data_IF_234023976340
#
_entry.id   IF_234023976340
#
_cell.length_a   1.000
_cell.length_b   1.000
_cell.length_c   1.000
_cell.angle_alpha   90.00
_cell.angle_beta   90.00
_cell.angle_gamma   90.00
#
_symmetry.space_group_name_H-M   'P 1'
#
loop_
_entity.id
_entity.type
_entity.pdbx_description
1 polymer ?
#
# COMPACT_ATOMS: atom_id res chain seq x y z
N UNK A 1 -33.45 -65.07 2.60
CA UNK A 1 -32.42 -64.89 2.75
C UNK A 1 -31.80 -63.97 4.28
N UNK A 2 -32.34 -64.89 5.69
CA UNK A 2 -31.55 -66.21 5.78
C UNK A 2 -30.05 -66.58 6.83
N UNK A 3 -30.82 -66.57 8.27
CA UNK A 3 -29.25 -66.52 9.26
C UNK A 3 -28.35 -66.44 9.16
N UNK A 4 -27.11 -65.58 9.92
CA UNK A 4 -27.37 -65.89 11.53
C UNK A 4 -26.50 -67.19 11.99
N UNK A 5 -25.41 -66.66 13.09
CA UNK A 5 -24.77 -67.42 13.98
C UNK A 5 -24.21 -68.51 13.34
N UNK A 6 -22.87 -68.57 14.33
CA UNK A 6 -21.83 -69.31 15.63
C UNK A 6 -21.88 -70.40 15.73
N UNK A 7 -20.86 -70.94 15.82
CA UNK A 7 -20.26 -71.93 16.85
C UNK A 7 -20.35 -73.02 17.31
N UNK A 8 -19.18 -73.86 17.42
CA UNK A 8 -19.12 -75.27 18.08
C UNK A 8 -19.53 -76.44 17.84
N UNK A 9 -18.53 -76.98 17.98
CA UNK A 9 -18.07 -78.56 19.15
C UNK A 9 -18.68 -79.87 18.44
N UNK A 10 -18.40 -80.77 19.12
CA UNK A 10 -17.35 -81.56 19.98
C UNK A 10 -16.84 -82.69 19.38
N UNK A 11 -15.20 -83.12 19.40
CA UNK A 11 -14.56 -84.08 20.13
C UNK A 11 -14.74 -85.35 19.41
N UNK A 12 -13.13 -85.95 19.12
CA UNK A 12 -12.92 -87.44 19.55
C UNK A 12 -11.42 -87.99 18.83
N UNK A 13 -10.27 -87.84 19.59
CA UNK A 13 -9.32 -88.34 20.63
C UNK A 13 -9.19 -89.83 19.84
N UNK A 14 -7.59 -89.75 19.51
CA UNK A 14 -6.46 -91.17 19.72
C UNK A 14 -5.31 -90.88 18.66
N UNK A 15 -4.43 -90.56 19.71
CA UNK A 15 -3.37 -91.98 20.67
C UNK A 15 -2.30 -92.42 19.86
N UNK A 16 -1.05 -92.08 19.92
CA UNK A 16 0.29 -93.02 20.31
C UNK A 16 1.52 -91.86 19.64
N UNK A 17 2.34 -92.03 19.93
CA UNK A 17 3.81 -93.24 20.58
C UNK A 17 3.80 -93.53 18.93
N UNK A 18 5.64 -93.93 19.09
CA UNK A 18 6.52 -93.50 20.21
C UNK A 18 7.86 -93.61 18.83
N UNK A 19 8.99 -93.02 19.62
CA UNK A 19 10.36 -93.24 18.72
C UNK A 19 10.76 -94.76 18.24
N UNK A 20 11.83 -94.77 17.13
CA UNK A 20 13.64 -94.98 17.81
C UNK A 20 13.86 -94.48 16.69
N UNK A 21 15.10 -94.20 16.40
CA UNK A 21 17.00 -93.89 16.46
C UNK A 21 16.69 -94.30 14.46
N UNK A 22 18.19 -93.70 14.52
CA UNK A 22 18.82 -94.14 13.02
C UNK A 22 19.04 -93.52 11.97
N UNK A 23 19.64 -93.25 10.86
CA UNK A 23 20.69 -92.38 11.48
C UNK A 23 21.83 -92.15 9.74
N UNK A 24 23.04 -91.80 9.71
CA UNK A 24 23.97 -90.75 8.84
C UNK A 24 23.81 -90.52 7.82
N UNK A 25 23.98 -88.57 7.53
CA UNK A 25 24.74 -88.04 6.43
C UNK A 25 24.30 -88.42 5.25
N UNK A 26 24.23 -86.85 4.95
CA UNK A 26 23.76 -86.19 3.32
C UNK A 26 23.99 -84.67 3.29
N UNK A 27 25.77 -84.28 3.42
CA UNK A 27 25.66 -82.69 3.17
C UNK A 27 25.85 -82.77 1.76
N UNK A 28 24.77 -81.26 1.32
CA UNK A 28 25.07 -80.38 0.76
C UNK A 28 23.89 -79.56 0.67
N UNK A 29 24.18 -78.41 0.76
CA UNK A 29 23.31 -76.83 0.79
C UNK A 29 23.27 -76.45 -0.64
N UNK A 30 22.22 -76.47 -0.98
CA UNK A 30 21.67 -75.40 -2.16
C UNK A 30 21.26 -74.64 -1.62
N UNK A 31 22.16 -73.52 -1.46
CA UNK A 31 21.51 -71.62 -1.13
C UNK A 31 20.32 -71.04 -2.17
N UNK A 32 19.88 -70.75 -1.50
CA UNK A 32 18.62 -69.58 -2.48
C UNK A 32 19.21 -68.39 -2.96
N UNK A 33 19.89 -68.48 -3.83
CA UNK A 33 20.87 -66.99 -4.16
C UNK A 33 19.24 -66.20 -4.88
N UNK A 34 18.96 -65.43 -3.77
CA UNK A 34 18.38 -64.09 -4.12
C UNK A 34 18.92 -62.68 -3.89
N UNK A 35 19.20 -61.97 -4.94
CA UNK A 35 19.81 -61.01 -5.10
C UNK A 35 18.86 -60.05 -4.50
N UNK A 36 19.89 -59.45 -3.58
CA UNK A 36 19.45 -58.23 -2.21
C UNK A 36 19.52 -57.44 -3.21
N UNK A 37 18.65 -56.76 -4.06
CA UNK A 37 18.37 -55.16 -4.49
C UNK A 37 18.54 -53.88 -3.43
N UNK A 38 20.70 -53.58 -3.62
CA UNK A 38 20.58 -52.98 -2.49
C UNK A 38 20.34 -51.34 -2.50
N UNK A 39 18.62 -51.51 -1.96
CA UNK A 39 18.00 -49.95 -2.14
C UNK A 39 19.04 -49.01 -1.53
N UNK A 40 20.22 -48.22 -1.65
CA UNK A 40 20.89 -47.08 -0.86
C UNK A 40 21.17 -46.56 -1.01
N UNK A 41 20.39 -45.66 -2.42
CA UNK A 41 20.38 -44.39 -2.41
C UNK A 41 19.20 -43.28 -1.99
N UNK A 42 18.24 -43.70 -2.44
CA UNK A 42 16.83 -42.73 -1.96
C UNK A 42 17.25 -41.99 -0.76
N UNK A 43 18.15 -41.91 0.19
CA UNK A 43 18.47 -40.47 1.37
C UNK A 43 19.14 -39.67 0.55
N UNK A 44 20.10 -40.33 0.25
CA UNK A 44 21.13 -39.24 -1.10
C UNK A 44 20.77 -38.38 -1.73
N UNK A 45 19.25 -39.28 -2.78
CA UNK A 45 18.67 -38.69 -3.87
C UNK A 45 17.98 -37.48 -3.37
N UNK A 46 17.28 -37.93 -2.11
CA UNK A 46 16.56 -36.70 -1.44
C UNK A 46 17.09 -35.84 -1.02
N UNK A 47 18.12 -36.02 -0.06
CA UNK A 47 19.45 -34.96 0.15
C UNK A 47 19.64 -33.94 -0.56
N UNK A 48 20.14 -34.61 -2.13
CA UNK A 48 20.83 -33.97 -3.01
C UNK A 48 19.29 -32.84 -3.63
N UNK A 49 18.00 -33.25 -3.43
CA UNK A 49 17.04 -32.51 -4.05
C UNK A 49 17.27 -31.04 -2.85
N UNK A 50 16.78 -31.69 -1.34
CA UNK A 50 15.73 -30.88 -0.28
C UNK A 50 17.57 -29.93 -0.35
N UNK A 51 18.72 -30.21 -0.11
CA UNK A 51 19.81 -29.26 0.19
C UNK A 51 19.45 -28.28 -0.62
N UNK A 52 19.65 -28.21 -1.50
CA UNK A 52 19.35 -27.06 -2.61
C UNK A 52 18.44 -25.59 -2.33
N UNK A 53 16.83 -26.90 -2.05
CA UNK A 53 15.85 -25.62 -1.65
C UNK A 53 16.05 -25.09 -0.52
N UNK A 54 16.59 -25.90 0.31
CA UNK A 54 16.46 -24.75 1.84
C UNK A 54 17.66 -23.91 1.73
N UNK A 55 18.78 -24.20 0.55
CA UNK A 55 20.03 -23.51 0.18
C UNK A 55 19.60 -21.97 -0.38
N UNK A 56 18.40 -22.10 -1.65
CA UNK A 56 17.96 -20.86 -1.70
C UNK A 56 16.73 -20.07 -1.43
N UNK A 57 15.99 -20.62 0.03
CA UNK A 57 15.18 -20.19 0.34
C UNK A 57 15.83 -19.45 1.61
N UNK A 58 17.42 -20.09 2.15
CA UNK A 58 18.01 -19.19 3.33
C UNK A 58 18.95 -17.88 2.23
N UNK A 59 19.05 -18.24 1.38
CA UNK A 59 19.67 -16.61 0.43
C UNK A 59 18.70 -15.87 0.01
N UNK A 60 17.61 -16.11 -0.43
CA UNK A 60 16.06 -15.22 -0.13
C UNK A 60 15.85 -14.88 1.05
N UNK A 61 15.93 -15.34 1.72
CA UNK A 61 15.36 -14.58 3.30
C UNK A 61 16.55 -13.80 3.91
N UNK A 62 17.73 -13.90 3.62
CA UNK A 62 19.54 -13.28 3.86
C UNK A 62 18.81 -12.34 2.80
N UNK A 63 18.88 -11.89 1.79
CA UNK A 63 18.72 -11.03 0.70
C UNK A 63 17.50 -9.87 1.34
N UNK A 64 16.26 -10.29 1.28
CA UNK A 64 15.53 -10.01 1.71
C UNK A 64 15.27 -9.40 2.90
N UNK A 65 16.48 -10.17 4.25
CA UNK A 65 16.64 -9.21 5.21
C UNK A 65 17.86 -8.07 5.12
N UNK A 66 18.02 -8.26 3.95
CA UNK A 66 19.39 -7.25 4.37
C UNK A 66 18.34 -6.17 2.74
N UNK A 67 17.73 -6.21 2.04
CA UNK A 67 16.99 -5.30 1.74
C UNK A 67 16.06 -4.39 2.55
N UNK A 68 15.76 -5.12 3.30
CA UNK A 68 14.99 -4.43 4.87
C UNK A 68 15.24 -3.42 5.50
N UNK A 69 16.72 -4.07 5.89
CA UNK A 69 17.54 -3.15 6.21
C UNK A 69 17.91 -2.01 5.81
N UNK A 70 17.85 -2.02 4.85
CA UNK A 70 18.54 -0.26 4.03
C UNK A 70 17.18 0.30 3.31
N UNK A 71 16.07 -0.40 3.63
CA UNK A 71 15.10 0.19 3.17
C UNK A 71 14.10 0.83 3.65
N UNK A 72 13.99 0.71 5.30
CA UNK A 72 13.16 0.50 5.91
C UNK A 72 13.14 1.65 7.15
N UNK A 73 12.52 2.12 7.79
CA UNK A 73 12.72 3.74 8.81
C UNK A 73 12.17 2.83 9.81
N UNK A 74 12.48 2.85 10.95
CA UNK A 74 11.78 2.93 12.11
C UNK A 74 11.33 4.31 12.57
N UNK A 75 9.98 4.46 13.09
CA UNK A 75 9.76 5.74 13.66
C UNK A 75 9.21 5.51 14.77
N UNK A 76 9.62 6.25 16.46
CA UNK A 76 9.27 6.33 17.53
C UNK A 76 8.90 7.17 17.84
N UNK A 77 7.44 7.90 18.02
CA UNK A 77 7.26 9.61 18.24
C UNK A 77 6.64 9.56 19.80
N UNK A 78 7.48 9.59 20.76
CA UNK A 78 7.33 9.77 22.31
C UNK A 78 6.73 8.60 22.75
N UNK A 79 5.77 8.51 23.37
CA UNK A 79 5.07 6.80 24.05
C UNK A 79 4.20 6.31 22.98
N UNK A 80 3.59 6.76 21.91
CA UNK A 80 3.60 6.05 20.57
C UNK A 80 4.42 4.56 20.12
N UNK A 81 3.02 3.81 19.68
CA UNK A 81 4.13 2.11 19.22
C UNK A 81 4.82 2.89 17.79
N UNK A 82 5.71 1.68 18.08
CA UNK A 82 6.84 2.22 16.53
C UNK A 82 6.21 2.09 15.32
N UNK A 83 6.20 2.63 14.54
CA UNK A 83 6.18 2.38 13.08
C UNK A 83 7.22 2.05 12.08
N UNK A 84 7.25 1.38 10.84
CA UNK A 84 7.89 1.23 9.69
C UNK A 84 7.34 2.06 8.51
N UNK A 85 8.39 2.60 8.30
CA UNK A 85 8.39 3.46 7.29
C UNK A 85 8.90 3.08 6.13
N UNK A 86 8.57 2.60 4.55
CA UNK A 86 9.22 1.82 3.57
C UNK A 86 9.78 2.89 2.60
N UNK A 87 11.25 3.14 2.63
CA UNK A 87 11.58 4.37 1.85
C UNK A 87 11.80 4.22 0.62
N UNK A 88 11.37 3.15 -0.32
CA UNK A 88 11.08 2.59 -1.19
C UNK A 88 9.71 3.29 -1.60
N UNK A 89 8.93 3.70 -0.99
CA UNK A 89 7.52 4.37 -1.65
C UNK A 89 7.48 5.94 -1.76
N UNK A 90 7.87 6.31 -2.53
CA UNK A 90 8.03 7.66 -2.71
C UNK A 90 7.04 8.05 -3.86
N UNK A 91 6.24 9.24 -3.73
CA UNK A 91 5.06 9.65 -4.66
C UNK A 91 5.52 11.05 -4.67
N UNK A 92 5.95 11.50 -6.05
CA UNK A 92 6.42 12.85 -6.09
C UNK A 92 5.16 14.17 -5.56
N UNK A 93 5.29 14.62 -3.91
CA UNK A 93 4.57 15.85 -3.58
C UNK A 93 4.56 16.87 -4.93
N UNK A 94 3.44 17.25 -5.43
CA UNK A 94 3.19 17.91 -6.33
C UNK A 94 3.18 19.43 -5.42
N UNK A 95 3.83 20.64 -5.55
CA UNK A 95 4.22 22.04 -5.34
C UNK A 95 2.58 22.34 -5.00
N UNK A 96 2.04 22.16 -5.91
CA UNK A 96 0.41 23.01 -5.93
C UNK A 96 -0.50 22.30 -4.61
N UNK A 97 0.42 21.60 -3.84
CA UNK A 97 -0.54 20.98 -2.63
C UNK A 97 -0.01 22.13 -1.79
N UNK A 98 1.03 23.17 -1.74
CA UNK A 98 0.93 24.11 -0.70
C UNK A 98 0.87 25.44 -0.98
N UNK A 99 -0.86 25.18 -1.10
CA UNK A 99 -1.99 26.44 -1.60
C UNK A 99 -2.31 27.17 -0.36
N UNK A 100 -2.81 28.37 -1.06
CA UNK A 100 -3.95 29.39 0.22
C UNK A 100 -4.69 29.94 -0.69
N UNK A 101 -5.25 30.54 -0.09
CA UNK A 101 -6.89 31.71 -0.41
C UNK A 101 -6.23 32.77 0.18
N UNK A 102 -6.57 33.91 -0.70
CA UNK A 102 -6.15 35.45 -0.99
C UNK A 102 -7.49 36.29 -1.23
N UNK A 103 -7.57 37.13 -0.51
CA UNK A 103 -8.83 38.53 -1.07
C UNK A 103 -8.68 39.09 -1.59
N UNK A 104 -9.48 40.16 -2.16
CA UNK A 104 -9.17 41.55 -2.77
C UNK A 104 -8.09 42.59 -1.51
N UNK A 105 -7.48 43.44 -2.56
CA UNK A 105 -6.42 43.94 -1.97
C UNK A 105 -7.33 44.97 -0.93
N UNK A 106 -6.90 45.45 0.19
CA UNK A 106 -7.22 46.07 1.26
C UNK A 106 -7.17 47.78 0.55
N UNK A 107 -8.38 48.66 0.35
CA UNK A 107 -8.28 50.02 -0.42
C UNK A 107 -8.34 49.60 -2.11
N UNK A 108 -8.79 48.41 -2.40
CA UNK A 108 -9.22 48.54 -4.06
C UNK A 108 -10.71 48.89 -3.58
N UNK A 109 -11.72 48.95 -5.07
CA UNK A 109 -13.11 48.72 -4.94
C UNK A 109 -13.63 47.55 -5.80
N UNK A 110 -14.91 47.14 -4.85
CA UNK A 110 -15.44 46.50 -5.68
C UNK A 110 -16.69 46.70 -6.12
N UNK A 111 -17.54 45.99 -7.35
CA UNK A 111 -18.24 46.59 -7.93
C UNK A 111 -19.78 46.91 -7.21
N UNK A 112 -20.04 45.84 -5.85
CA UNK A 112 -21.08 45.73 -5.59
C UNK A 112 -21.51 45.92 -3.77
N UNK A 113 -19.89 45.56 -3.03
CA UNK A 113 -20.06 46.07 -2.31
C UNK A 113 -18.86 47.00 -0.93
N UNK A 114 -19.07 47.38 -0.52
CA UNK A 114 -17.57 48.31 0.31
C UNK A 114 -16.66 47.56 1.40
N UNK A 115 -15.69 46.82 1.02
CA UNK A 115 -14.52 46.42 1.35
C UNK A 115 -14.74 45.42 2.70
N UNK A 116 -15.82 44.65 2.70
CA UNK A 116 -15.46 43.54 3.48
C UNK A 116 -14.48 42.57 3.32
N UNK A 117 -14.20 41.40 3.68
CA UNK A 117 -13.03 40.64 3.50
C UNK A 117 -11.84 40.37 2.80
N UNK A 118 -11.39 41.63 2.81
CA UNK A 118 -9.94 42.15 2.15
C UNK A 118 -8.72 41.71 2.65
N UNK A 119 -8.03 41.52 1.96
CA UNK A 119 -6.28 41.04 2.62
C UNK A 119 -5.57 42.22 2.09
N UNK A 120 -4.18 42.56 3.39
CA UNK A 120 -3.19 43.44 2.96
C UNK A 120 -2.19 42.60 1.81
N UNK A 121 -2.01 43.39 1.44
CA UNK A 121 -1.15 43.46 0.11
C UNK A 121 0.69 43.81 0.63
N UNK A 122 0.63 43.92 2.08
CA UNK A 122 1.96 44.89 2.59
C UNK A 122 3.00 43.90 2.37
N UNK A 123 4.41 44.47 2.08
CA UNK A 123 5.77 43.94 2.07
C UNK A 123 5.85 42.30 3.07
N UNK A 124 5.03 42.38 4.33
CA UNK A 124 5.44 41.62 5.31
C UNK A 124 4.70 40.22 5.14
N UNK A 125 3.51 40.90 4.38
CA UNK A 125 2.43 39.39 3.84
C UNK A 125 3.25 39.04 2.27
N UNK A 126 3.53 39.68 1.71
CA UNK A 126 3.92 38.87 0.49
C UNK A 126 5.33 38.15 0.89
N UNK A 127 6.51 39.04 1.40
CA UNK A 127 7.02 38.33 2.11
C UNK A 127 6.82 36.95 2.79
N UNK A 128 5.93 37.27 3.51
CA UNK A 128 5.55 35.99 4.51
C UNK A 128 4.72 34.64 3.23
N UNK A 129 4.49 34.83 2.42
CA UNK A 129 3.67 33.88 1.24
C UNK A 129 4.99 33.23 0.28
N UNK A 130 6.30 34.16 -0.31
CA UNK A 130 7.62 33.79 -0.01
C UNK A 130 8.25 32.92 0.43
N UNK A 131 8.07 33.40 1.51
CA UNK A 131 9.14 32.48 2.51
C UNK A 131 8.92 30.85 2.79
N UNK A 132 7.30 31.11 3.07
CA UNK A 132 6.71 29.75 3.33
C UNK A 132 6.20 28.45 1.75
N UNK A 133 7.15 29.12 0.95
CA UNK A 133 6.92 28.61 -0.12
C UNK A 133 5.65 28.36 -0.62
N UNK A 134 4.73 29.07 -0.75
CA UNK A 134 3.01 29.13 -1.32
C UNK A 134 3.69 28.98 -2.31
N UNK A 135 2.60 28.16 -3.55
CA UNK A 135 3.05 27.94 -5.09
C UNK A 135 1.89 28.06 -5.51
N UNK A 136 0.59 28.00 -4.94
CA UNK A 136 -0.87 28.62 -5.57
C UNK A 136 -0.88 29.43 -4.57
N UNK A 137 -1.92 30.22 -5.28
CA UNK A 137 -2.91 31.55 -4.66
C UNK A 137 -4.11 31.07 -5.47
N UNK A 138 -5.04 30.63 -4.19
CA UNK A 138 -6.65 31.00 -5.40
C UNK A 138 -7.40 32.14 -4.78
N UNK A 139 -7.78 33.01 -5.75
CA UNK A 139 -8.86 34.77 -5.64
C UNK A 139 -9.77 34.36 -6.44
N UNK A 140 -10.97 35.17 -5.39
CA UNK A 140 -10.51 35.39 -4.37
C UNK A 140 -11.05 33.68 -3.38
N UNK A 141 -10.93 34.16 -2.42
CA UNK A 141 -10.77 32.65 -1.48
C UNK A 141 -12.88 32.52 -1.21
N UNK A 142 -12.91 31.60 -1.43
CA UNK A 142 -14.35 30.55 -0.04
C UNK A 142 -15.43 31.34 -1.03
N UNK A 143 -16.39 31.72 -0.04
CA UNK A 143 -17.49 31.64 -0.23
C UNK A 143 -17.69 33.24 -1.04
N UNK A 144 -17.06 34.62 -0.55
CA UNK A 144 -16.55 35.72 -1.00
C UNK A 144 -17.18 35.85 -3.10
N UNK A 145 -16.08 34.73 -3.62
CA UNK A 145 -15.95 34.61 -4.81
C UNK A 145 -17.65 34.06 -5.52
N UNK A 146 -18.40 33.83 -4.52
CA UNK A 146 -19.96 33.33 -5.43
C UNK A 146 -20.71 34.55 -4.90
N UNK A 147 -20.27 35.62 -3.58
CA UNK A 147 -21.29 36.69 -3.52
C UNK A 147 -21.58 37.90 -4.24
N UNK A 148 -19.75 38.25 -5.13
CA UNK A 148 -19.34 39.28 -5.18
C UNK A 148 -18.61 39.66 -6.58
N UNK A 149 -18.76 39.97 -7.23
CA UNK A 149 -18.13 41.02 -8.58
C UNK A 149 -16.87 41.13 -9.02
N UNK A 150 -15.84 41.02 -9.36
CA UNK A 150 -14.33 41.10 -8.78
C UNK A 150 -14.10 42.12 -10.05
N UNK A 151 -13.60 43.49 -9.82
CA UNK A 151 -13.41 44.50 -10.79
C UNK A 151 -11.94 44.13 -11.34
N UNK A 152 -11.49 44.92 -12.68
CA UNK A 152 -10.57 44.41 -13.42
C UNK A 152 -9.19 45.63 -12.40
N UNK A 153 -9.37 46.17 -11.26
CA UNK A 153 -8.50 46.72 -10.65
C UNK A 153 -8.10 45.51 -9.36
N UNK A 154 -9.03 44.66 -9.21
CA UNK A 154 -8.86 43.83 -8.02
C UNK A 154 -7.75 42.63 -8.47
N UNK A 155 -8.33 42.03 -9.90
CA UNK A 155 -7.59 41.27 -11.01
C UNK A 155 -6.34 41.72 -11.69
N UNK A 156 -5.78 42.98 -11.55
CA UNK A 156 -4.49 43.43 -11.81
C UNK A 156 -3.25 43.61 -10.60
N UNK A 157 -4.14 43.66 -9.20
CA UNK A 157 -3.35 43.57 -7.99
C UNK A 157 -3.11 42.29 -8.15
N UNK A 158 -4.23 41.14 -8.04
CA UNK A 158 -4.04 40.14 -7.85
C UNK A 158 -2.61 39.22 -8.87
N UNK A 159 -2.55 39.82 -10.21
CA UNK A 159 -1.58 39.78 -11.11
C UNK A 159 -0.11 39.92 -10.49
N UNK A 160 0.00 41.16 -9.90
CA UNK A 160 0.93 41.58 -9.03
C UNK A 160 1.47 41.16 -8.14
N UNK A 161 0.42 40.49 -6.95
CA UNK A 161 0.64 39.41 -6.16
C UNK A 161 1.60 38.39 -6.41
N UNK A 162 1.11 37.60 -7.86
CA UNK A 162 1.05 36.68 -8.18
C UNK A 162 2.99 36.80 -8.99
N UNK A 163 3.36 37.77 -9.56
CA UNK A 163 4.95 38.30 -9.78
C UNK A 163 5.85 38.53 -8.77
N UNK A 164 4.80 39.17 -7.62
CA UNK A 164 5.85 39.61 -6.44
C UNK A 164 6.06 37.93 -5.86
N UNK A 165 5.48 36.88 -5.67
CA UNK A 165 5.53 36.10 -4.77
C UNK A 165 5.95 35.03 -5.58
N UNK A 166 6.11 34.86 -6.85
CA UNK A 166 6.47 33.51 -7.48
C UNK A 166 5.70 32.06 -7.77
N UNK A 167 4.42 32.74 -7.54
CA UNK A 167 3.31 31.63 -6.73
C UNK A 167 2.29 31.76 -8.41
N UNK A 168 1.55 30.46 -8.63
CA UNK A 168 0.95 30.40 -9.60
C UNK A 168 -0.88 30.58 -9.29
N UNK A 169 -1.69 31.46 -10.02
CA UNK A 169 -2.59 31.66 -9.62
C UNK A 169 -3.80 31.01 -10.33
N UNK A 170 -5.03 30.89 -9.41
CA UNK A 170 -6.38 30.08 -9.80
C UNK A 170 -7.29 31.19 -9.55
N UNK A 171 -8.65 31.40 -10.64
CA UNK A 171 -9.13 32.69 -10.42
C UNK A 171 -10.66 31.99 -10.10
N UNK A 172 -11.35 32.14 -8.82
CA UNK A 172 -12.62 31.68 -8.95
C UNK A 172 -13.41 32.69 -10.02
N UNK A 173 -14.55 31.77 -10.53
CA UNK A 173 -15.44 32.53 -11.26
C UNK A 173 -17.01 31.82 -10.81
N UNK A 174 -17.51 33.02 -10.29
CA UNK A 174 -18.84 33.23 -9.79
C UNK A 174 -20.11 32.17 -10.54
N UNK A 175 -20.24 30.47 -9.78
CA UNK A 175 -21.29 29.87 -10.93
C UNK A 175 -23.02 30.39 -10.28
N UNK A 176 -23.11 31.10 -9.35
CA UNK A 176 -24.49 31.62 -9.01
C UNK A 176 -24.75 32.89 -9.30
N UNK A 177 -26.05 33.15 -9.61
CA UNK A 177 -26.46 34.13 -10.02
C UNK A 177 -26.16 35.11 -8.97
N UNK A 178 -25.74 36.44 -8.99
CA UNK A 178 -25.83 37.39 -8.77
C UNK A 178 -27.03 38.04 -7.55
N UNK A 179 -26.82 38.29 -6.56
CA UNK A 179 -27.67 38.94 -5.62
C UNK A 179 -28.80 39.98 -6.75
N UNK A 180 -30.11 38.90 -7.08
CA UNK A 180 -31.17 40.19 -7.78
C UNK A 180 -31.08 39.90 -9.20
N UNK A 181 -29.90 38.74 -9.50
CA UNK A 181 -29.92 39.04 -11.36
C UNK A 181 -30.27 37.81 -11.94
N UNK A 182 -30.65 36.67 -12.50
CA UNK A 182 -30.70 35.69 -13.40
C UNK A 182 -30.33 36.01 -14.72
N UNK A 183 -28.88 35.22 -14.73
CA UNK A 183 -28.21 35.22 -16.00
C UNK A 183 -27.59 33.93 -16.20
N UNK A 184 -28.03 33.17 -17.31
CA UNK A 184 -27.72 31.88 -17.85
C UNK A 184 -26.09 31.87 -18.20
N UNK A 185 -25.87 30.69 -17.71
CA UNK A 185 -24.33 31.02 -17.92
C UNK A 185 -23.47 30.87 -18.53
N UNK A 186 -24.60 30.67 -19.95
CA UNK A 186 -23.44 30.65 -21.34
C UNK A 186 -23.34 31.90 -21.45
N UNK A 187 -24.48 33.28 -21.33
CA UNK A 187 -24.17 34.80 -20.98
C UNK A 187 -23.20 34.99 -20.08
N UNK A 188 -22.65 34.70 -19.05
CA UNK A 188 -21.47 34.66 -17.91
C UNK A 188 -20.37 34.61 -18.73
N UNK A 189 -19.75 33.27 -19.38
CA UNK A 189 -19.07 32.79 -20.16
C UNK A 189 -18.41 33.33 -21.36
N UNK A 190 -19.65 34.51 -21.75
CA UNK A 190 -19.43 35.45 -22.96
C UNK A 190 -18.86 36.75 -23.06
N UNK A 191 -19.21 37.57 -21.28
CA UNK A 191 -18.67 38.72 -20.57
C UNK A 191 -17.09 38.45 -19.78
N UNK A 192 -16.83 36.96 -19.48
CA UNK A 192 -15.20 37.22 -19.14
C UNK A 192 -13.89 37.37 -20.09
#
# INVERSE_FOLDING_TARGET
MTFNNSKQQLNTVAIGQSRPFADVRGAMPSVPNTPKSQKRHPLYIALLIILPIVLLYSIVEIASAAYRGNSQLSIHIGSQQSGLIDLNQSLPISPYLLGTNVFPQVGSDSLDEPASGFMSYAPSIVNGLRSSHIRLLRFPGGEWGELHQLSPVQLNDFSKLLTQTGADGIVQVPLSDPPGQTLTLAARASNA
#
